data_IF_531010329524
#
_entry.id   IF_531010329524
#
_cell.length_a   1.000
_cell.length_b   1.000
_cell.length_c   1.000
_cell.angle_alpha   90.00
_cell.angle_beta   90.00
_cell.angle_gamma   90.00
#
_symmetry.space_group_name_H-M   'P 1'
#
loop_
_entity.id
_entity.type
_entity.pdbx_description
1 polymer ?
#
# COMPACT_ATOMS: atom_id res chain seq x y z
N UNK A 1 25.79 55.75 42.89
CA UNK A 1 24.40 55.22 42.38
C UNK A 1 24.73 55.42 40.96
N UNK A 2 25.29 55.84 40.02
CA UNK A 2 25.57 56.42 38.88
C UNK A 2 26.19 54.62 38.61
N UNK A 3 26.92 54.34 38.75
CA UNK A 3 27.92 52.74 38.70
C UNK A 3 26.93 51.82 39.12
N UNK A 4 26.21 51.45 40.47
CA UNK A 4 25.24 50.45 40.59
C UNK A 4 24.26 50.25 39.33
N UNK A 5 23.38 51.73 39.37
CA UNK A 5 21.89 51.47 38.44
C UNK A 5 23.27 50.81 36.62
N UNK A 6 23.89 51.49 36.37
CA UNK A 6 24.81 50.78 35.29
C UNK A 6 25.18 49.58 34.79
N UNK A 7 25.67 48.69 36.04
CA UNK A 7 26.12 47.34 36.50
C UNK A 7 24.60 46.68 36.28
N UNK A 8 23.49 47.14 36.34
CA UNK A 8 22.14 46.52 36.67
C UNK A 8 21.28 46.49 35.63
N UNK A 9 21.93 47.68 34.92
CA UNK A 9 21.82 47.57 33.11
C UNK A 9 22.38 46.83 32.93
N UNK A 10 23.82 46.75 32.65
CA UNK A 10 23.84 45.35 31.95
C UNK A 10 24.54 44.68 32.67
N UNK A 11 23.97 43.86 33.58
CA UNK A 11 23.76 42.34 34.13
C UNK A 11 22.47 41.86 33.63
N UNK A 12 21.39 42.70 33.61
CA UNK A 12 19.79 42.76 33.03
C UNK A 12 20.02 42.15 31.25
N UNK A 13 20.91 42.99 30.19
CA UNK A 13 21.40 43.14 28.98
C UNK A 13 22.04 41.66 28.86
N UNK A 14 22.97 41.48 29.38
CA UNK A 14 23.51 40.03 29.48
C UNK A 14 22.62 38.89 29.53
N UNK A 15 22.15 38.50 30.36
CA UNK A 15 21.15 37.63 31.03
C UNK A 15 20.01 37.45 29.82
N UNK A 16 19.00 38.56 29.27
CA UNK A 16 17.96 38.50 28.65
C UNK A 16 19.01 38.12 26.87
N UNK A 17 20.07 38.83 26.64
CA UNK A 17 20.80 38.13 25.13
C UNK A 17 21.18 36.94 25.36
N UNK A 18 21.81 36.35 26.16
CA UNK A 18 22.25 35.13 26.88
C UNK A 18 21.14 33.91 26.43
N UNK A 19 19.78 34.03 27.01
CA UNK A 19 18.46 33.37 26.70
C UNK A 19 17.77 33.61 25.42
N UNK A 20 18.12 34.95 24.73
CA UNK A 20 18.01 34.92 23.48
C UNK A 20 18.38 33.80 22.36
N UNK A 21 19.84 33.91 23.10
CA UNK A 21 20.94 33.42 21.89
C UNK A 21 20.24 31.60 22.13
N UNK A 22 20.25 31.13 23.65
CA UNK A 22 19.78 30.33 23.86
C UNK A 22 19.01 29.68 22.71
N UNK A 23 17.71 30.28 22.99
CA UNK A 23 16.34 29.81 21.98
C UNK A 23 16.75 30.12 20.66
N UNK A 24 17.81 31.02 20.40
CA UNK A 24 17.87 30.91 18.82
C UNK A 24 18.20 29.65 18.62
N UNK A 25 19.70 29.10 19.19
CA UNK A 25 20.36 27.98 18.85
C UNK A 25 19.62 26.36 19.39
N UNK A 26 18.11 26.92 19.37
CA UNK A 26 17.32 25.86 19.55
C UNK A 26 16.56 25.55 18.27
N UNK A 27 16.97 26.02 17.46
CA UNK A 27 16.28 26.32 16.08
C UNK A 27 14.82 25.86 15.98
N UNK A 28 13.78 26.93 16.91
CA UNK A 28 12.27 27.03 16.99
C UNK A 28 12.06 27.32 16.01
N UNK A 29 11.02 26.74 14.65
CA UNK A 29 10.01 27.07 13.61
C UNK A 29 8.92 27.20 14.08
N UNK A 30 7.88 27.85 13.25
CA UNK A 30 6.78 28.33 13.30
C UNK A 30 6.07 27.58 12.18
N UNK A 31 4.78 26.83 12.17
CA UNK A 31 4.00 26.76 10.54
C UNK A 31 2.97 27.86 10.43
N UNK A 32 2.76 28.38 9.39
CA UNK A 32 1.84 29.05 8.53
C UNK A 32 1.15 28.35 7.91
N UNK A 33 -0.04 28.06 7.98
CA UNK A 33 -0.97 27.46 7.05
C UNK A 33 -1.77 28.41 6.04
N UNK A 34 -1.95 28.67 5.15
CA UNK A 34 -2.56 29.83 4.09
C UNK A 34 -3.14 28.69 3.35
N UNK A 35 -4.70 28.62 2.70
CA UNK A 35 -5.08 28.37 1.94
C UNK A 35 -5.39 29.26 0.38
N UNK A 36 -4.95 29.01 -0.68
CA UNK A 36 -4.99 29.53 -1.80
C UNK A 36 -5.79 28.70 -3.56
N UNK A 37 -6.70 29.23 -3.36
CA UNK A 37 -7.53 28.75 -5.11
C UNK A 37 -6.33 28.83 -5.76
N UNK A 38 -6.04 27.85 -6.66
CA UNK A 38 -5.34 27.82 -7.61
C UNK A 38 -5.84 27.19 -9.37
N UNK A 39 -5.84 28.11 -10.21
CA UNK A 39 -6.64 27.59 -11.68
C UNK A 39 -6.43 26.88 -12.35
N UNK A 40 -5.26 26.26 -11.73
CA UNK A 40 -4.55 25.00 -12.50
C UNK A 40 -4.13 24.36 -11.48
N UNK A 41 -4.77 22.92 -10.95
CA UNK A 41 -3.70 21.87 -10.14
C UNK A 41 -3.34 20.72 -10.76
N UNK A 42 -1.81 20.07 -10.31
CA UNK A 42 -1.45 18.88 -10.65
C UNK A 42 -3.01 17.71 -10.54
N UNK A 43 -3.03 16.71 -11.23
CA UNK A 43 -4.00 15.94 -10.89
C UNK A 43 -3.27 14.66 -10.18
N UNK A 44 -3.86 14.11 -8.91
CA UNK A 44 -2.70 13.38 -8.19
C UNK A 44 -2.78 11.96 -8.57
N UNK A 45 -1.65 10.97 -8.21
CA UNK A 45 -1.76 9.93 -8.69
C UNK A 45 -3.07 9.37 -7.81
N UNK A 46 -3.88 8.19 -8.59
CA UNK A 46 -4.92 7.29 -8.24
C UNK A 46 -4.50 6.14 -8.23
N UNK A 47 -4.47 5.68 -6.89
CA UNK A 47 -3.97 4.07 -6.83
C UNK A 47 -5.26 2.94 -6.27
N UNK A 48 -5.82 2.23 -7.42
CA UNK A 48 -6.96 1.02 -6.82
C UNK A 48 -6.41 -0.45 -6.94
N UNK A 49 -6.61 -0.60 -6.01
CA UNK A 49 -6.75 -2.40 -6.04
C UNK A 49 -7.92 -3.19 -5.82
N UNK A 50 -8.00 -3.98 -6.26
CA UNK A 50 -9.29 -5.42 -5.67
C UNK A 50 -9.01 -5.61 -4.52
N UNK A 51 -10.09 -5.37 -3.70
CA UNK A 51 -9.87 -6.24 -2.26
C UNK A 51 -9.62 -7.61 -2.19
N UNK A 52 -9.91 -8.38 -3.28
CA UNK A 52 -10.16 -9.75 -3.59
C UNK A 52 -8.32 -9.65 -4.00
N UNK A 53 -7.37 -10.24 -3.56
CA UNK A 53 -6.24 -10.47 -4.40
C UNK A 53 -6.14 -10.95 -5.61
N UNK A 54 -6.40 -12.24 -5.92
CA UNK A 54 -6.41 -13.50 -6.61
C UNK A 54 -7.53 -13.73 -7.11
N UNK A 55 -7.95 -13.73 -8.31
CA UNK A 55 -8.66 -14.77 -9.32
C UNK A 55 -8.53 -16.06 -9.02
N UNK A 56 -9.75 -16.54 -8.12
CA UNK A 56 -9.78 -18.76 -8.16
C UNK A 56 -9.92 -19.15 -9.37
N UNK A 57 -10.22 -18.54 -10.57
CA UNK A 57 -10.22 -19.03 -11.96
C UNK A 57 -8.81 -19.68 -12.63
N UNK A 58 -7.80 -19.02 -12.18
CA UNK A 58 -6.19 -18.21 -12.74
C UNK A 58 -5.40 -19.18 -11.84
N UNK A 59 -5.85 -19.58 -10.30
CA UNK A 59 -5.28 -20.28 -9.73
C UNK A 59 -5.28 -21.78 -10.37
N UNK A 60 -4.09 -22.51 -10.09
CA UNK A 60 -3.33 -23.68 -10.75
C UNK A 60 -2.79 -24.16 -9.98
N UNK A 61 -3.30 -25.97 -10.21
CA UNK A 61 -2.94 -27.08 -8.98
C UNK A 61 -1.49 -26.86 -8.54
N UNK A 62 -0.50 -26.12 -9.77
CA UNK A 62 0.61 -25.79 -8.95
C UNK A 62 1.04 -24.76 -7.90
N UNK A 63 0.19 -23.82 -8.07
CA UNK A 63 0.12 -22.65 -6.96
C UNK A 63 -0.59 -22.97 -5.58
N UNK A 64 -1.98 -24.09 -6.09
CA UNK A 64 -2.75 -24.46 -4.78
C UNK A 64 -1.56 -25.10 -3.76
N UNK A 65 -0.23 -26.39 -4.44
CA UNK A 65 0.86 -26.90 -3.69
C UNK A 65 1.58 -26.00 -3.20
N UNK A 66 2.14 -24.86 -3.79
CA UNK A 66 2.68 -23.55 -2.89
C UNK A 66 2.50 -23.12 -2.18
N UNK A 67 1.78 -22.41 -2.83
CA UNK A 67 0.57 -21.18 -1.52
C UNK A 67 -0.32 -21.46 -0.78
N UNK A 68 -1.05 -22.24 -1.22
CA UNK A 68 -2.51 -23.02 -0.81
C UNK A 68 -2.65 -23.13 0.69
N UNK A 69 -1.89 -23.09 1.34
CA UNK A 69 -1.35 -23.17 3.22
C UNK A 69 -1.18 -21.57 3.54
N UNK A 70 -0.67 -20.90 2.65
CA UNK A 70 -0.60 -19.15 2.70
C UNK A 70 -2.45 -18.21 2.38
N UNK A 71 -2.71 -19.21 1.30
CA UNK A 71 -4.18 -18.23 1.16
C UNK A 71 -5.29 -18.81 2.23
N UNK A 72 -4.57 -19.66 3.01
CA UNK A 72 -5.58 -20.63 3.80
C UNK A 72 -6.66 -21.52 3.27
N UNK A 73 -6.68 -21.49 1.95
CA UNK A 73 -7.35 -22.62 1.49
C UNK A 73 -6.52 -23.93 1.86
N UNK A 74 -5.75 -23.98 2.21
CA UNK A 74 -5.39 -25.88 2.28
C UNK A 74 -4.73 -25.50 4.13
N UNK A 75 -4.77 -26.61 4.67
CA UNK A 75 -4.51 -26.92 6.00
C UNK A 75 -2.47 -27.23 6.10
N UNK A 76 -2.18 -27.44 7.05
CA UNK A 76 -0.31 -28.04 6.71
C UNK A 76 -0.44 -29.64 6.50
N UNK A 77 -1.53 -30.64 6.11
CA UNK A 77 -1.69 -31.70 6.17
C UNK A 77 -1.86 -31.95 4.17
N UNK A 78 -2.14 -30.29 3.53
CA UNK A 78 -2.61 -29.96 2.36
C UNK A 78 -4.07 -30.53 2.19
N UNK A 79 -4.33 -30.60 2.71
CA UNK A 79 -6.05 -30.70 2.94
C UNK A 79 -6.93 -29.20 2.31
N UNK A 80 -8.34 -29.92 2.15
CA UNK A 80 -8.88 -28.23 2.08
C UNK A 80 -9.31 -27.89 3.22
N UNK A 81 -8.89 -26.38 3.67
CA UNK A 81 -9.29 -25.75 4.81
C UNK A 81 -11.07 -25.68 4.82
N UNK A 82 -11.41 -25.87 6.15
CA UNK A 82 -12.74 -25.48 6.03
C UNK A 82 -14.12 -26.17 4.94
N UNK A 83 -14.20 -26.84 4.25
CA UNK A 83 -14.74 -27.29 3.15
C UNK A 83 -16.46 -27.10 3.52
N UNK A 84 -16.95 -26.55 4.39
CA UNK A 84 -18.22 -26.56 4.92
C UNK A 84 -18.91 -25.22 4.12
N UNK A 85 -17.85 -24.14 4.33
CA UNK A 85 -18.15 -22.78 4.04
C UNK A 85 -18.17 -22.77 2.44
N UNK A 86 -17.64 -23.75 1.37
CA UNK A 86 -18.05 -23.40 -0.24
C UNK A 86 -19.19 -23.73 -0.66
N UNK A 87 -19.50 -22.91 -1.40
CA UNK A 87 -20.46 -23.68 -2.15
C UNK A 87 -20.27 -24.84 -2.86
N UNK A 88 -21.01 -25.79 -3.44
CA UNK A 88 -20.83 -27.03 -3.91
C UNK A 88 -19.93 -26.94 -5.25
N UNK A 89 -20.01 -26.26 -5.89
CA UNK A 89 -19.33 -25.94 -7.02
C UNK A 89 -18.55 -25.55 -6.77
N UNK A 90 -18.07 -24.24 -6.28
CA UNK A 90 -16.01 -24.49 -5.70
C UNK A 90 -15.40 -24.98 -4.96
N UNK A 91 -16.31 -25.94 -4.19
CA UNK A 91 -15.79 -27.05 -3.44
C UNK A 91 -15.33 -28.28 -4.56
N UNK A 92 -16.01 -28.16 -5.52
CA UNK A 92 -15.70 -29.26 -6.51
C UNK A 92 -14.30 -28.74 -7.28
N UNK A 93 -14.54 -27.23 -7.24
CA UNK A 93 -12.84 -26.68 -8.08
C UNK A 93 -11.97 -26.94 -7.04
N UNK A 94 -12.44 -26.56 -6.09
CA UNK A 94 -10.87 -26.69 -4.83
C UNK A 94 -10.37 -28.17 -4.70
N UNK A 95 -11.54 -29.12 -4.88
CA UNK A 95 -11.25 -30.68 -4.70
C UNK A 95 -10.02 -31.10 -5.62
N UNK A 96 -11.12 -30.67 -7.04
CA UNK A 96 -9.97 -30.96 -8.28
C UNK A 96 -8.36 -29.88 -8.51
N UNK A 97 -8.27 -29.26 -8.55
CA UNK A 97 -6.73 -28.02 -7.50
C UNK A 97 -6.27 -28.92 -6.74
N UNK A 98 -6.99 -29.55 -5.48
CA UNK A 98 -5.78 -29.86 -4.26
C UNK A 98 -5.70 -31.53 -4.81
N UNK A 99 -6.10 -32.04 -5.38
CA UNK A 99 -5.97 -33.21 -5.72
C UNK A 99 -4.14 -33.10 -6.11
N UNK A 100 -3.43 -33.69 -5.23
CA UNK A 100 -1.66 -33.85 -5.62
C UNK A 100 -1.55 -35.22 -5.87
N UNK A 101 -2.31 -36.40 -5.94
CA UNK A 101 -2.35 -37.57 -6.26
C UNK A 101 -0.91 -38.37 -7.12
N UNK A 102 -0.07 -38.46 -7.71
CA UNK A 102 1.16 -38.31 -8.75
C UNK A 102 1.53 -36.93 -9.48
N UNK A 103 1.26 -35.71 -8.08
CA UNK A 103 1.56 -34.68 -8.45
C UNK A 103 3.35 -34.55 -8.52
N UNK A 104 3.51 -33.37 -10.12
CA UNK A 104 4.70 -33.34 -9.82
C UNK A 104 5.18 -31.59 -9.58
N UNK A 105 5.94 -31.38 -8.98
CA UNK A 105 5.88 -30.02 -8.54
C UNK A 105 6.47 -29.26 -9.22
N UNK A 106 6.31 -28.14 -10.28
CA UNK A 106 7.10 -27.39 -10.92
C UNK A 106 7.36 -26.01 -10.06
N UNK A 107 8.70 -25.21 -10.36
CA UNK A 107 9.15 -24.08 -10.24
C UNK A 107 7.92 -23.09 -10.14
N UNK A 108 8.23 -22.41 -8.74
CA UNK A 108 7.41 -21.65 -8.27
C UNK A 108 8.02 -19.95 -8.03
N UNK A 109 7.33 -18.98 -8.36
CA UNK A 109 7.34 -17.83 -8.55
C UNK A 109 6.38 -16.67 -7.96
N UNK A 110 6.24 -16.42 -6.54
CA UNK A 110 5.63 -15.20 -6.42
C UNK A 110 5.45 -14.21 -7.24
N UNK A 111 6.13 -13.56 -7.63
CA UNK A 111 6.58 -12.47 -8.95
C UNK A 111 5.38 -12.41 -10.20
N UNK A 112 5.50 -14.00 -10.40
CA UNK A 112 4.69 -14.75 -11.40
C UNK A 112 3.46 -14.95 -11.09
N UNK A 113 3.11 -15.75 -9.68
CA UNK A 113 1.75 -16.29 -9.29
C UNK A 113 1.05 -14.42 -9.20
N UNK A 114 1.23 -13.70 -8.52
CA UNK A 114 0.63 -12.25 -8.22
C UNK A 114 0.62 -11.78 -9.99
N UNK A 115 1.27 -11.72 -10.74
CA UNK A 115 1.06 -11.26 -12.03
C UNK A 115 -0.08 -11.64 -12.77
N UNK A 116 0.15 -13.30 -13.03
CA UNK A 116 -1.25 -14.12 -13.46
C UNK A 116 -2.43 -13.90 -12.44
N UNK A 117 -2.31 -14.03 -11.47
CA UNK A 117 -3.39 -14.47 -10.34
C UNK A 117 -4.38 -13.18 -10.43
N UNK A 118 -3.55 -12.07 -10.47
CA UNK A 118 -4.35 -10.75 -9.95
C UNK A 118 -5.35 -10.49 -10.50
N UNK A 119 -5.76 -9.70 -10.79
CA UNK A 119 -7.28 -8.58 -11.62
C UNK A 119 -6.06 -8.10 -12.45
N UNK A 120 -6.78 -8.12 -13.78
CA UNK A 120 -6.58 -7.36 -15.00
C UNK A 120 -7.16 -6.19 -15.19
N UNK A 121 -6.91 -5.48 -15.08
CA UNK A 121 -7.72 -3.69 -15.00
C UNK A 121 -8.68 -3.88 -16.30
N UNK A 122 -7.97 -4.19 -17.28
CA UNK A 122 -9.02 -4.04 -18.70
C UNK A 122 -10.18 -5.27 -18.53
N UNK A 123 -10.35 -6.27 -17.71
CA UNK A 123 -11.66 -6.93 -17.24
C UNK A 123 -12.36 -6.19 -16.27
N UNK A 124 -11.74 -4.94 -15.49
CA UNK A 124 -12.44 -4.70 -14.72
C UNK A 124 -12.94 -2.93 -14.51
N UNK A 125 -12.38 -2.71 -15.84
CA UNK A 125 -12.23 -1.08 -16.04
C UNK A 125 -13.64 -0.96 -17.43
N UNK A 126 -14.83 -0.73 -16.92
CA UNK A 126 -16.12 -0.50 -17.87
C UNK A 126 -16.11 0.61 -18.54
N UNK A 127 -15.50 1.92 -17.89
CA UNK A 127 -15.82 3.33 -18.54
C UNK A 127 -14.88 3.99 -17.54
N UNK A 128 -14.29 4.80 -18.07
CA UNK A 128 -12.82 5.81 -17.51
C UNK A 128 -12.64 6.90 -18.65
N UNK A 129 -12.86 8.21 -17.63
CA UNK A 129 -13.02 9.65 -18.50
C UNK A 129 -12.37 10.23 -17.88
N UNK A 130 -11.51 11.02 -18.11
CA UNK A 130 -10.78 12.20 -18.04
C UNK A 130 -10.86 13.69 -18.12
N UNK A 131 -11.40 14.44 -17.42
CA UNK A 131 -11.66 15.77 -17.92
C UNK A 131 -12.69 15.75 -19.78
N UNK A 132 -13.07 14.98 -19.75
CA UNK A 132 -14.10 14.84 -21.01
C UNK A 132 -13.30 13.75 -21.88
N UNK A 133 -12.45 13.61 -21.80
CA UNK A 133 -11.46 12.53 -22.65
C UNK A 133 -11.70 11.14 -22.23
N UNK A 134 -11.51 10.10 -22.98
CA UNK A 134 -11.56 8.65 -22.52
C UNK A 134 -10.31 7.96 -22.33
N UNK A 135 -9.87 7.23 -21.54
CA UNK A 135 -8.96 6.86 -21.05
C UNK A 135 -9.43 5.17 -21.17
N UNK A 136 -8.40 4.50 -20.91
CA UNK A 136 -8.41 3.15 -20.82
C UNK A 136 -7.04 2.46 -19.98
N UNK A 137 -7.59 1.15 -19.88
CA UNK A 137 -6.29 0.28 -18.97
C UNK A 137 -4.94 0.35 -19.15
N UNK A 138 -4.67 0.76 -20.32
CA UNK A 138 -3.14 1.37 -21.21
C UNK A 138 -2.95 2.83 -20.16
N UNK A 139 -3.74 3.44 -19.42
CA UNK A 139 -3.30 4.81 -19.04
C UNK A 139 -3.51 4.55 -17.50
N UNK A 140 -3.35 3.83 -16.98
CA UNK A 140 -2.64 2.99 -15.66
C UNK A 140 -1.45 2.02 -15.85
N UNK A 141 -0.88 2.28 -14.53
CA UNK A 141 0.89 1.09 -14.39
C UNK A 141 0.60 0.27 -13.62
N UNK A 142 0.95 -0.75 -13.87
CA UNK A 142 0.80 -1.62 -13.06
C UNK A 142 1.82 -1.31 -11.60
N UNK A 143 1.39 -1.31 -10.41
CA UNK A 143 2.70 -1.08 -9.23
C UNK A 143 2.76 -2.97 -8.71
N UNK A 144 4.03 -3.34 -8.70
CA UNK A 144 4.52 -4.62 -7.90
C UNK A 144 4.79 -4.07 -6.65
N UNK A 145 3.69 -4.67 -5.40
CA UNK A 145 4.71 -4.56 -4.45
C UNK A 145 5.57 -5.85 -4.38
N UNK A 146 6.90 -5.29 -4.40
CA UNK A 146 7.82 -6.15 -4.07
C UNK A 146 8.04 -7.00 -3.03
#
# INVERSE_FOLDING_TARGET
LWGAFFLGSLGLLLLVCAERVAYFLTYPHVTKLDEVAAHNLTFPAITICNLNEFRFSKITRNDMYHVGELLALLNDRYEISNPQLAEPHVLAALRDKANFKNFKAKPFSMAEFYNRTGHDLADMLLQCSFRGANCTARNFTVVSAG
#
